data_IF_186769936562
#
_entry.id   IF_186769936562
#
_cell.length_a   1.000
_cell.length_b   1.000
_cell.length_c   1.000
_cell.angle_alpha   90.00
_cell.angle_beta   90.00
_cell.angle_gamma   90.00
#
_symmetry.space_group_name_H-M   'P 1'
#
loop_
_entity.id
_entity.type
_entity.pdbx_description
1 polymer ?
#
# COMPACT_ATOMS: atom_id res chain seq x y z
N UNK A 1 -38.35 41.87 -42.18
CA UNK A 1 -36.79 40.89 -41.80
C UNK A 1 -36.76 41.49 -40.33
N UNK A 2 -36.84 40.74 -39.19
CA UNK A 2 -37.01 41.52 -38.10
C UNK A 2 -35.61 41.63 -37.46
N UNK A 3 -35.08 42.85 -37.13
CA UNK A 3 -34.07 43.07 -36.72
C UNK A 3 -33.89 43.08 -35.32
N UNK A 4 -34.64 42.36 -34.10
CA UNK A 4 -34.35 42.41 -33.64
C UNK A 4 -34.13 40.80 -32.82
N UNK A 5 -34.26 39.82 -34.34
CA UNK A 5 -33.15 38.39 -34.27
C UNK A 5 -31.56 38.70 -34.26
N UNK A 6 -31.30 39.51 -35.28
CA UNK A 6 -29.99 39.76 -35.44
C UNK A 6 -29.07 40.46 -34.05
N UNK A 7 -29.96 41.07 -32.97
CA UNK A 7 -29.52 41.88 -32.04
C UNK A 7 -29.25 40.60 -30.95
N UNK A 8 -30.50 39.47 -30.75
CA UNK A 8 -30.25 38.48 -29.96
C UNK A 8 -29.37 37.88 -30.32
N UNK A 9 -29.39 37.40 -31.31
CA UNK A 9 -28.25 36.57 -32.02
C UNK A 9 -26.50 37.10 -31.45
N UNK A 10 -26.15 38.35 -31.58
CA UNK A 10 -25.14 39.17 -31.67
C UNK A 10 -24.72 38.78 -30.31
N UNK A 11 -25.70 39.36 -29.38
CA UNK A 11 -25.39 39.38 -28.08
C UNK A 11 -25.21 37.73 -27.48
N UNK A 12 -25.91 36.70 -27.79
CA UNK A 12 -25.34 35.50 -27.14
C UNK A 12 -24.38 35.25 -27.90
N UNK A 13 -23.85 35.14 -28.83
CA UNK A 13 -22.76 35.36 -29.43
C UNK A 13 -21.44 35.76 -28.53
N UNK A 14 -21.59 36.77 -28.79
CA UNK A 14 -20.70 37.63 -27.65
C UNK A 14 -20.70 37.15 -26.12
N UNK A 15 -21.65 36.71 -25.42
CA UNK A 15 -21.72 36.35 -24.30
C UNK A 15 -21.10 34.81 -24.12
N UNK A 16 -21.06 33.98 -25.77
CA UNK A 16 -20.47 32.63 -25.59
C UNK A 16 -19.02 32.99 -25.36
N UNK A 17 -18.29 33.60 -26.16
CA UNK A 17 -16.77 34.03 -26.83
C UNK A 17 -16.42 34.65 -25.03
N UNK A 18 -17.14 35.53 -24.73
CA UNK A 18 -16.88 35.99 -22.60
C UNK A 18 -16.45 35.03 -21.97
N UNK A 19 -17.55 34.01 -21.93
CA UNK A 19 -17.41 32.86 -21.36
C UNK A 19 -16.45 31.96 -22.03
N UNK A 20 -16.39 31.52 -22.66
CA UNK A 20 -14.85 30.68 -23.21
C UNK A 20 -13.65 31.26 -23.06
N UNK A 21 -13.56 32.58 -23.21
CA UNK A 21 -12.73 33.43 -22.98
C UNK A 21 -12.26 33.11 -21.10
N UNK A 22 -13.15 33.30 -19.98
CA UNK A 22 -13.02 33.64 -19.01
C UNK A 22 -12.56 32.12 -18.71
N UNK A 23 -13.06 30.90 -18.93
CA UNK A 23 -12.76 29.66 -18.76
C UNK A 23 -11.39 28.86 -18.85
N UNK A 24 -11.15 29.53 -20.20
CA UNK A 24 -9.61 29.43 -20.86
C UNK A 24 -8.43 30.55 -19.97
N UNK A 25 -8.89 31.45 -19.35
CA UNK A 25 -8.02 32.23 -18.81
C UNK A 25 -7.77 31.67 -17.38
N UNK A 26 -8.79 30.98 -17.15
CA UNK A 26 -8.56 30.47 -15.33
C UNK A 26 -7.82 28.70 -15.45
N UNK A 27 -7.86 28.38 -16.74
CA UNK A 27 -7.24 26.73 -17.19
C UNK A 27 -5.92 27.36 -17.70
N UNK A 28 -5.48 28.76 -18.13
CA UNK A 28 -4.26 28.83 -17.94
C UNK A 28 -3.33 29.51 -17.25
N UNK A 29 -4.06 30.25 -15.76
CA UNK A 29 -3.94 30.58 -14.51
C UNK A 29 -3.26 29.03 -13.96
N UNK A 30 -4.53 27.94 -13.78
CA UNK A 30 -4.44 27.06 -12.89
C UNK A 30 -2.35 25.80 -13.85
N UNK A 31 -2.62 25.65 -14.98
CA UNK A 31 -1.86 24.49 -15.27
C UNK A 31 -0.46 25.18 -14.65
N UNK A 32 0.11 26.30 -14.33
CA UNK A 32 1.47 26.48 -13.95
C UNK A 32 1.61 26.16 -12.56
N UNK A 33 0.33 26.33 -11.89
CA UNK A 33 0.11 26.01 -10.30
C UNK A 33 0.21 24.50 -9.38
N UNK A 34 -0.76 23.66 -10.53
CA UNK A 34 -0.37 22.16 -11.08
C UNK A 34 0.83 21.12 -11.54
N UNK A 35 1.20 22.24 -11.73
CA UNK A 35 2.60 21.81 -12.72
C UNK A 35 3.55 22.13 -11.30
N UNK A 36 3.87 23.11 -10.91
CA UNK A 36 4.40 23.56 -9.49
C UNK A 36 4.36 22.54 -8.62
N UNK A 37 2.71 22.25 -8.03
CA UNK A 37 2.21 20.83 -7.11
C UNK A 37 2.91 19.49 -7.54
N UNK A 38 2.53 19.20 -8.61
CA UNK A 38 3.42 18.09 -9.20
C UNK A 38 4.83 17.60 -8.95
N UNK A 39 5.43 19.00 -9.67
CA UNK A 39 6.82 18.62 -9.37
C UNK A 39 7.93 18.68 -7.93
N UNK A 40 6.93 19.67 -6.92
CA UNK A 40 6.97 18.96 -5.37
C UNK A 40 6.64 18.08 -4.74
N UNK A 41 5.37 17.57 -4.98
CA UNK A 41 5.05 16.30 -4.74
C UNK A 41 5.91 15.16 -5.53
N UNK A 42 6.47 15.33 -6.66
CA UNK A 42 7.16 14.10 -7.30
C UNK A 42 8.45 14.31 -6.50
N UNK A 43 9.38 15.45 -6.41
CA UNK A 43 10.39 15.80 -5.78
C UNK A 43 10.37 14.99 -3.72
N UNK A 44 9.54 15.15 -3.36
CA UNK A 44 9.31 15.03 -2.18
C UNK A 44 9.35 13.73 -1.93
N UNK A 45 8.19 13.06 -3.05
CA UNK A 45 8.43 11.96 -2.83
C UNK A 45 9.41 11.21 -3.11
N UNK A 46 10.58 11.24 -4.40
CA UNK A 46 11.59 10.74 -4.23
C UNK A 46 12.83 11.01 -3.47
N UNK A 47 12.48 12.00 -2.58
CA UNK A 47 13.46 11.60 -1.46
C UNK A 47 12.97 10.66 -0.16
N UNK A 48 11.42 10.79 0.09
CA UNK A 48 11.16 9.70 1.13
C UNK A 48 11.32 8.08 0.46
N UNK A 49 11.31 8.60 -1.06
CA UNK A 49 11.45 6.88 -1.70
C UNK A 49 13.05 6.20 -1.17
N UNK A 50 13.50 7.45 -1.76
CA UNK A 50 15.69 7.14 -1.42
C UNK A 50 15.61 6.95 0.15
N UNK A 51 14.85 7.65 1.14
CA UNK A 51 15.15 7.46 2.09
C UNK A 51 14.57 6.37 2.85
N UNK A 52 13.55 5.71 2.15
CA UNK A 52 13.24 4.31 2.44
C UNK A 52 14.06 3.58 2.08
N UNK A 53 14.74 3.20 0.99
CA UNK A 53 15.22 2.72 0.57
C UNK A 53 17.05 2.89 1.38
N UNK A 54 17.63 3.25 1.95
CA UNK A 54 18.22 3.75 2.94
C UNK A 54 18.42 2.58 4.05
N UNK A 55 16.93 3.17 4.65
CA UNK A 55 16.68 2.48 5.99
C UNK A 55 16.30 1.38 6.17
N UNK A 56 15.85 0.54 4.55
CA UNK A 56 15.00 -0.64 4.57
C UNK A 56 15.48 -1.91 3.43
N UNK A 57 16.91 -1.93 3.43
CA UNK A 57 17.24 -2.72 2.53
C UNK A 57 17.01 -3.51 1.84
N UNK A 58 16.10 -4.36 2.68
CA UNK A 58 14.70 -5.19 1.83
C UNK A 58 14.16 -4.83 0.88
N UNK A 59 13.45 -3.34 0.44
CA UNK A 59 13.01 -2.69 -0.26
C UNK A 59 13.91 -3.62 -1.92
N UNK A 60 15.03 -3.49 -1.70
CA UNK A 60 16.26 -3.72 -3.09
C UNK A 60 15.41 -5.55 -3.48
N UNK A 61 15.25 -6.36 -2.58
CA UNK A 61 14.64 -7.59 -3.14
C UNK A 61 12.99 -7.43 -3.44
N UNK A 62 12.34 -6.47 -3.27
CA UNK A 62 10.79 -6.22 -3.67
C UNK A 62 10.69 -5.03 -4.25
N UNK A 63 11.28 -4.76 -5.48
CA UNK A 63 11.29 -3.49 -5.99
C UNK A 63 9.94 -2.94 -6.17
N UNK A 64 8.71 -3.38 -5.89
CA UNK A 64 7.67 -2.94 -6.21
C UNK A 64 6.84 -3.18 -4.26
N UNK A 65 6.48 -1.87 -4.05
CA UNK A 65 5.21 -1.38 -2.83
C UNK A 65 4.08 -2.14 -3.13
N UNK A 66 3.36 -3.20 -3.09
CA UNK A 66 2.11 -3.26 -2.87
C UNK A 66 1.35 -3.26 -1.55
N UNK A 67 0.41 -2.34 -1.74
CA UNK A 67 -0.52 -2.79 -0.67
C UNK A 67 -1.77 -3.09 0.12
N UNK A 68 -1.90 -3.94 -1.20
CA UNK A 68 -3.24 -4.77 -1.93
C UNK A 68 -3.20 -6.32 -1.32
N UNK A 69 -2.61 -7.04 -1.74
CA UNK A 69 -2.13 -8.33 -1.78
C UNK A 69 -1.24 -8.81 -0.78
N UNK A 70 -1.50 -9.47 -0.01
CA UNK A 70 -0.36 -10.42 1.21
C UNK A 70 0.53 -10.97 0.68
N UNK A 71 0.57 -11.39 -0.97
CA UNK A 71 1.79 -12.15 -1.87
C UNK A 71 2.09 -11.45 -2.65
N UNK A 72 2.33 -10.41 -2.34
CA UNK A 72 2.78 -9.40 -4.37
C UNK A 72 3.92 -9.04 -4.83
N UNK A 73 4.38 -11.00 -5.26
CA UNK A 73 6.12 -11.06 -5.33
C UNK A 73 5.54 -11.34 -7.28
N UNK A 74 4.25 -11.74 -7.70
CA UNK A 74 4.57 -11.83 -9.10
C UNK A 74 5.49 -12.46 -9.74
N UNK A 75 6.47 -12.07 -10.44
CA UNK A 75 7.86 -11.95 -11.23
C UNK A 75 8.89 -11.57 -10.57
N UNK A 76 9.02 -11.50 -9.20
CA UNK A 76 9.64 -11.26 -8.34
C UNK A 76 11.42 -12.54 -8.50
N UNK A 77 12.27 -12.42 -9.27
CA UNK A 77 13.59 -13.40 -8.92
C UNK A 77 13.83 -14.07 -7.75
N UNK A 78 13.52 -15.23 -7.19
CA UNK A 78 13.69 -15.81 -5.99
C UNK A 78 14.97 -16.12 -6.02
N UNK A 79 16.09 -15.87 -5.11
CA UNK A 79 17.53 -16.04 -5.16
C UNK A 79 17.64 -17.56 -4.81
N UNK A 80 18.64 -18.53 -4.92
CA UNK A 80 18.83 -19.99 -4.91
C UNK A 80 19.13 -19.92 -3.08
N UNK A 81 19.78 -18.99 -2.34
CA UNK A 81 19.78 -18.66 -1.26
C UNK A 81 19.85 -17.15 -0.79
N UNK A 82 19.73 -17.15 0.30
CA UNK A 82 19.50 -15.75 1.28
C UNK A 82 19.84 -15.62 2.79
N UNK A 83 20.84 -14.83 2.96
CA UNK A 83 20.85 -14.84 4.29
C UNK A 83 20.55 -13.78 5.16
N UNK A 84 19.61 -14.38 6.12
CA UNK A 84 18.96 -13.06 7.03
C UNK A 84 19.43 -12.85 8.28
N UNK A 85 19.69 -11.45 8.25
CA UNK A 85 19.95 -11.01 9.94
C UNK A 85 18.86 -11.12 10.47
N UNK A 86 18.82 -11.78 11.90
CA UNK A 86 18.25 -12.57 12.93
C UNK A 86 17.98 -10.94 13.92
N UNK A 87 19.03 -10.31 13.90
CA UNK A 87 19.24 -9.83 14.84
C UNK A 87 18.17 -8.61 15.32
N UNK A 88 17.92 -8.50 16.33
CA UNK A 88 16.74 -7.64 16.91
C UNK A 88 15.37 -8.87 16.75
N UNK A 89 15.25 -9.77 16.62
CA UNK A 89 14.00 -10.92 16.82
C UNK A 89 13.46 -10.51 17.78
N UNK A 90 11.98 -10.50 17.72
CA UNK A 90 11.41 -10.45 19.07
C UNK A 90 10.02 -11.54 18.24
N UNK A 91 9.40 -12.02 19.65
CA UNK A 91 8.57 -13.52 19.65
C UNK A 91 7.40 -12.74 19.51
N UNK A 92 6.60 -13.12 18.55
CA UNK A 92 5.38 -12.06 18.29
C UNK A 92 4.51 -12.52 18.84
N UNK A 93 4.02 -13.18 19.70
CA UNK A 93 2.86 -13.81 20.94
C UNK A 93 3.64 -13.53 22.18
N UNK A 94 3.04 -13.58 23.40
CA UNK A 94 3.31 -13.93 25.06
C UNK A 94 3.52 -15.01 25.23
N UNK A 95 2.71 -16.15 24.36
CA UNK A 95 2.75 -17.76 24.48
C UNK A 95 3.97 -18.36 23.22
N UNK A 96 4.58 -19.21 23.21
CA UNK A 96 5.11 -19.45 22.65
C UNK A 96 4.77 -21.06 22.19
N UNK A 97 3.11 -21.74 22.67
CA UNK A 97 2.33 -23.17 22.77
C UNK A 97 1.95 -23.15 21.05
N UNK A 98 2.77 -24.15 20.37
CA UNK A 98 2.86 -23.91 18.78
C UNK A 98 1.33 -25.20 18.58
N UNK A 99 0.38 -24.47 18.03
CA UNK A 99 -1.42 -25.55 17.68
C UNK A 99 -1.06 -25.98 16.55
N UNK A 100 -0.31 -25.55 15.46
CA UNK A 100 -0.14 -26.27 14.07
C UNK A 100 0.99 -25.81 13.15
N UNK A 101 1.54 -26.44 12.48
CA UNK A 101 3.39 -25.64 11.56
C UNK A 101 2.68 -26.04 10.54
N UNK A 102 3.62 -25.08 9.32
CA UNK A 102 3.68 -24.88 8.43
C UNK A 102 3.92 -26.74 7.75
N UNK A 103 3.19 -26.21 6.33
CA UNK A 103 2.91 -27.79 5.59
C UNK A 103 1.66 -28.55 5.33
N UNK A 104 1.36 -29.57 4.77
CA UNK A 104 0.19 -30.23 4.25
C UNK A 104 -0.26 -30.73 5.55
N UNK A 105 -1.68 -30.50 5.55
CA UNK A 105 -2.60 -30.89 6.29
C UNK A 105 -3.25 -32.34 6.26
N UNK A 106 -3.25 -33.46 5.83
CA UNK A 106 -3.88 -34.35 5.33
C UNK A 106 -5.31 -34.61 5.99
N UNK A 107 -5.63 -34.00 7.41
CA UNK A 107 -7.09 -34.32 7.54
C UNK A 107 -7.82 -32.66 7.15
N UNK A 108 -7.21 -31.86 6.55
CA UNK A 108 -7.96 -30.70 5.89
C UNK A 108 -7.29 -30.86 4.43
N UNK A 109 -6.90 -31.41 4.11
CA UNK A 109 -6.57 -31.84 2.45
C UNK A 109 -5.61 -30.50 2.10
N UNK A 110 -5.28 -29.58 2.61
CA UNK A 110 -5.02 -28.38 2.21
C UNK A 110 -3.52 -28.40 2.81
N UNK A 111 -2.22 -27.28 2.13
CA UNK A 111 -1.53 -26.58 3.22
C UNK A 111 -2.21 -26.03 3.49
N UNK A 112 -1.02 -25.76 5.12
CA UNK A 112 -0.81 -24.26 5.95
C UNK A 112 0.72 -23.84 5.71
N UNK A 113 0.33 -22.33 5.02
CA UNK A 113 1.35 -21.55 5.03
C UNK A 113 1.47 -20.44 6.06
N UNK A 114 1.56 -21.37 7.64
CA UNK A 114 2.37 -20.62 8.67
C UNK A 114 2.64 -21.32 9.77
N UNK A 115 2.83 -20.69 10.78
CA UNK A 115 2.84 -21.32 12.12
C UNK A 115 1.35 -20.83 12.94
N UNK A 116 0.32 -21.89 13.82
CA UNK A 116 -0.22 -21.16 14.56
C UNK A 116 0.42 -21.46 15.91
N UNK A 117 0.30 -20.03 16.30
CA UNK A 117 0.18 -19.83 17.75
C UNK A 117 -0.72 -19.93 18.58
N UNK A 118 -1.19 -20.37 19.87
CA UNK A 118 -1.97 -20.31 20.90
C UNK A 118 -1.83 -19.41 21.84
N UNK A 119 -2.98 -18.10 21.42
CA UNK A 119 -2.79 -16.78 22.20
C UNK A 119 -4.76 -16.56 22.07
N UNK A 120 -4.72 -15.44 23.17
CA UNK A 120 -6.48 -15.03 23.53
C UNK A 120 -6.63 -13.66 23.40
N UNK A 121 -7.57 -13.78 23.20
CA UNK A 121 -8.32 -12.14 22.77
C UNK A 121 -7.72 -11.35 23.91
N UNK A 122 -7.15 -9.93 22.99
CA UNK A 122 -6.23 -9.05 24.49
C UNK A 122 -5.37 -9.46 24.84
N UNK A 123 -4.14 -10.53 23.99
CA UNK A 123 -3.09 -10.36 24.25
C UNK A 123 -2.51 -9.59 22.84
N UNK A 124 -1.57 -9.48 23.38
CA UNK A 124 -0.35 -8.19 22.72
C UNK A 124 0.20 -8.84 21.80
N UNK A 125 -0.22 -8.81 20.40
CA UNK A 125 1.02 -9.30 18.95
C UNK A 125 1.70 -8.19 18.99
N UNK A 126 3.21 -8.52 18.36
CA UNK A 126 4.24 -7.57 18.22
C UNK A 126 4.84 -7.96 16.88
N UNK A 127 5.30 -6.99 16.19
CA UNK A 127 6.03 -7.15 15.15
C UNK A 127 7.39 -8.04 15.44
N UNK A 128 8.13 -9.29 14.29
CA UNK A 128 9.18 -9.99 14.56
C UNK A 128 10.33 -9.27 14.45
N UNK A 129 10.77 -7.73 14.00
CA UNK A 129 11.92 -7.15 13.86
C UNK A 129 11.09 -5.88 13.15
N UNK A 130 11.73 -4.86 13.43
CA UNK A 130 11.60 -3.58 12.96
C UNK A 130 11.30 -3.65 11.46
N UNK A 131 10.21 -2.53 11.31
CA UNK A 131 9.88 -2.52 9.89
C UNK A 131 8.98 -1.31 9.29
N UNK A 132 8.39 -1.64 7.92
CA UNK A 132 7.25 -0.98 7.90
C UNK A 132 5.71 -1.75 7.49
N UNK A 133 4.59 -1.50 8.12
CA UNK A 133 3.78 -2.10 8.07
C UNK A 133 3.29 -1.71 6.26
N UNK A 134 2.95 -2.77 5.44
CA UNK A 134 3.14 -2.48 4.37
C UNK A 134 1.09 -2.73 3.94
N UNK A 135 1.09 -3.97 4.46
CA UNK A 135 -0.64 -3.99 4.33
C UNK A 135 -1.56 -4.15 5.63
N UNK A 136 -2.52 -3.68 5.62
CA UNK A 136 -3.70 -3.99 7.21
C UNK A 136 -5.02 -3.65 6.07
N UNK A 137 -5.35 -4.88 6.64
CA UNK A 137 -7.17 -5.39 5.99
C UNK A 137 -8.08 -6.37 6.97
N UNK A 138 -8.97 -6.58 6.24
CA UNK A 138 -9.79 -7.76 6.84
C UNK A 138 -10.68 -8.32 5.70
N UNK A 139 -10.33 -9.96 6.14
CA UNK A 139 -11.07 -10.83 4.75
C UNK A 139 -12.08 -11.45 4.89
N UNK A 140 -12.58 -10.98 6.66
CA UNK A 140 -13.56 -11.48 7.32
C UNK A 140 -13.32 -13.23 7.79
N UNK A 141 -14.12 -14.01 7.43
CA UNK A 141 -14.56 -15.26 8.25
C UNK A 141 -13.20 -16.05 7.16
N UNK A 142 -13.45 -15.67 5.98
CA UNK A 142 -12.35 -16.60 5.46
C UNK A 142 -10.88 -15.76 4.88
N UNK A 143 -9.86 -16.87 4.79
CA UNK A 143 -8.33 -16.15 4.44
C UNK A 143 -7.66 -15.94 5.87
N UNK A 144 -6.93 -14.80 6.10
CA UNK A 144 -6.30 -14.19 7.34
C UNK A 144 -7.02 -13.89 8.09
N UNK A 145 -8.47 -13.54 8.14
CA UNK A 145 -9.35 -12.68 8.77
C UNK A 145 -9.10 -11.13 8.58
N UNK A 146 -8.79 -10.36 9.89
CA UNK A 146 -7.81 -9.34 10.37
C UNK A 146 -6.52 -9.66 10.01
N UNK A 147 -5.94 -8.74 9.35
CA UNK A 147 -4.50 -8.99 9.24
C UNK A 147 -3.59 -7.89 8.77
N UNK A 148 -2.08 -8.26 9.41
CA UNK A 148 -1.44 -7.25 8.89
C UNK A 148 0.14 -7.33 8.74
N UNK A 149 0.46 -6.95 7.35
CA UNK A 149 1.73 -7.71 6.83
C UNK A 149 2.82 -6.47 7.03
N UNK A 150 3.98 -7.12 7.63
CA UNK A 150 5.44 -5.98 7.93
C UNK A 150 6.40 -6.41 6.93
N UNK A 151 6.87 -5.63 6.15
CA UNK A 151 8.31 -6.06 5.81
C UNK A 151 9.12 -5.31 6.41
N UNK A 152 9.97 -6.41 6.13
CA UNK A 152 11.08 -5.94 7.48
C UNK A 152 12.26 -5.02 6.82
N UNK A 153 13.05 -4.57 7.69
CA UNK A 153 14.55 -3.69 6.78
C UNK A 153 15.38 -4.78 6.63
N UNK A 154 15.49 -6.40 7.16
CA UNK A 154 16.75 -7.43 6.88
C UNK A 154 16.14 -8.19 5.61
N UNK A 155 15.11 -7.68 4.95
CA UNK A 155 14.06 -8.51 3.59
C UNK A 155 13.35 -9.34 3.96
N UNK A 156 13.02 -9.26 5.24
CA UNK A 156 11.59 -10.37 5.57
C UNK A 156 10.19 -9.76 5.41
N UNK A 157 9.21 -10.46 5.06
CA UNK A 157 8.06 -9.87 5.07
C UNK A 157 7.51 -11.32 6.49
N UNK A 158 6.45 -10.60 7.31
CA UNK A 158 5.44 -11.47 7.80
C UNK A 158 4.58 -10.82 7.93
N UNK A 159 3.36 -12.08 8.45
CA UNK A 159 1.92 -11.98 8.03
C UNK A 159 1.26 -12.57 9.36
N UNK A 160 0.79 -11.48 10.15
CA UNK A 160 -0.01 -11.60 11.64
C UNK A 160 -1.69 -11.45 10.93
N UNK A 161 -1.97 -12.90 11.18
CA UNK A 161 -3.42 -12.99 10.98
C UNK A 161 -4.31 -13.52 12.04
N UNK A 162 -5.97 -13.50 11.83
CA UNK A 162 -6.99 -13.80 12.55
C UNK A 162 -7.12 -12.77 13.94
N UNK A 163 -6.31 -11.53 13.89
CA UNK A 163 -6.44 -10.61 14.86
C UNK A 163 -7.78 -9.98 15.30
N UNK A 164 -7.77 -10.14 16.63
CA UNK A 164 -9.60 -9.28 17.24
C UNK A 164 -8.96 -7.94 17.04
N UNK A 165 -8.31 -7.07 16.55
CA UNK A 165 -7.63 -5.65 16.36
C UNK A 165 -6.82 -5.29 15.48
N UNK A 166 -6.57 -4.56 14.38
CA UNK A 166 -5.98 -3.76 13.65
C UNK A 166 -5.69 -2.46 14.64
#
# INVERSE_FOLDING_TARGET
MNFNWIKTALLAATAMVSLNSFSQDLIARQAPIDRKLKSVDSLALQKQIRAEQSLYPGLDLYPNWNNEFVQAYGNAIVPESYTFDLTGFCMPTPNTRITDVFGYRPRRRRAHYGLDIKVYVGDTIRAAFDGKVRVVKNQGRRGYGKYVVIRHDNGLETVYGHLSKQ
#
